data_IF_281377522782
#
_entry.id   IF_281377522782
#
_cell.length_a   1.000
_cell.length_b   1.000
_cell.length_c   1.000
_cell.angle_alpha   90.00
_cell.angle_beta   90.00
_cell.angle_gamma   90.00
#
_symmetry.space_group_name_H-M   'P 1'
#
loop_
_entity.id
_entity.type
_entity.pdbx_description
1 polymer ?
#
# COMPACT_ATOMS: atom_id res chain seq x y z
N UNK A 1 17.17 -26.80 -19.14
CA UNK A 1 17.64 -27.58 -18.66
C UNK A 1 16.82 -28.33 -17.21
N UNK A 2 17.06 -29.50 -17.01
CA UNK A 2 15.95 -30.39 -16.61
C UNK A 2 16.61 -31.17 -15.73
N UNK A 3 15.72 -31.91 -14.42
CA UNK A 3 16.08 -33.11 -14.08
C UNK A 3 16.72 -32.60 -12.67
N UNK A 4 16.13 -33.11 -11.63
CA UNK A 4 16.39 -34.03 -10.73
C UNK A 4 14.98 -34.62 -9.78
N UNK A 5 14.40 -35.69 -10.01
CA UNK A 5 13.24 -36.60 -9.62
C UNK A 5 14.79 -37.24 -8.53
N UNK A 6 14.66 -37.48 -6.98
CA UNK A 6 15.08 -38.51 -6.30
C UNK A 6 13.86 -38.94 -5.59
N UNK A 7 13.86 -39.96 -5.65
CA UNK A 7 12.90 -40.79 -4.57
C UNK A 7 11.69 -41.08 -4.32
N UNK A 8 10.81 -41.61 -4.84
CA UNK A 8 9.86 -42.67 -4.23
C UNK A 8 10.26 -43.74 -3.47
N UNK A 9 9.78 -43.87 -2.43
CA UNK A 9 9.79 -45.06 -1.90
C UNK A 9 8.69 -45.02 -1.53
N UNK A 10 7.66 -46.10 -1.88
CA UNK A 10 6.64 -46.87 -1.32
C UNK A 10 7.24 -47.49 0.44
N UNK A 11 5.97 -47.22 1.08
CA UNK A 11 5.93 -47.61 2.78
C UNK A 11 4.36 -47.20 2.86
N UNK A 12 4.20 -48.38 2.75
CA UNK A 12 2.59 -48.44 3.35
C UNK A 12 2.65 -49.18 4.29
N UNK A 13 2.33 -48.57 5.50
CA UNK A 13 1.91 -49.37 7.06
C UNK A 13 1.11 -48.42 8.40
N UNK A 14 -0.40 -49.05 8.34
CA UNK A 14 -1.13 -48.74 9.49
C UNK A 14 -0.84 -47.88 10.66
N UNK A 15 -1.46 -47.01 10.72
CA UNK A 15 -2.16 -46.78 11.97
C UNK A 15 -2.21 -45.17 12.18
N UNK A 16 -3.49 -45.15 13.45
CA UNK A 16 -3.67 -43.92 13.38
C UNK A 16 -3.36 -42.83 14.39
N UNK A 17 -3.69 -41.45 14.41
CA UNK A 17 -3.87 -40.52 15.31
C UNK A 17 -2.09 -39.57 15.80
N UNK A 18 -1.78 -38.98 14.93
CA UNK A 18 -1.02 -37.99 15.20
C UNK A 18 -1.12 -36.47 15.14
N UNK A 19 -1.93 -35.83 15.83
CA UNK A 19 -1.37 -34.45 16.26
C UNK A 19 -1.53 -33.44 14.79
N UNK A 20 -2.30 -32.63 14.21
CA UNK A 20 -2.44 -31.82 13.44
C UNK A 20 -1.83 -30.53 14.60
N UNK A 21 -0.29 -30.81 14.53
CA UNK A 21 0.01 -29.36 14.54
C UNK A 21 0.40 -27.94 13.42
N UNK A 22 -0.82 -26.98 13.87
CA UNK A 22 -1.41 -26.39 13.24
C UNK A 22 0.05 -25.51 13.19
N UNK A 23 0.51 -25.46 11.31
CA UNK A 23 1.43 -24.47 10.74
C UNK A 23 0.25 -23.34 11.24
N UNK A 24 0.65 -22.60 12.40
CA UNK A 24 0.74 -20.86 11.83
C UNK A 24 1.48 -20.18 11.19
N UNK A 25 0.83 -19.96 9.66
CA UNK A 25 1.81 -18.98 9.15
C UNK A 25 2.13 -17.56 10.04
N UNK A 26 3.25 -17.22 9.31
CA UNK A 26 3.69 -16.33 10.26
C UNK A 26 3.03 -14.85 9.27
N UNK A 27 2.63 -14.20 10.38
CA UNK A 27 2.26 -12.68 9.77
C UNK A 27 2.96 -12.09 8.41
N UNK A 28 2.48 -11.30 7.66
CA UNK A 28 3.50 -10.13 6.93
C UNK A 28 4.45 -9.34 7.87
N UNK A 29 5.40 -9.06 7.46
CA UNK A 29 6.64 -8.62 8.41
C UNK A 29 6.14 -7.14 8.04
N UNK A 30 5.87 -6.38 8.81
CA UNK A 30 6.15 -4.69 8.53
C UNK A 30 7.30 -4.26 7.60
N UNK A 31 7.15 -3.61 6.60
CA UNK A 31 8.27 -3.30 6.19
C UNK A 31 9.19 -2.35 6.29
N UNK A 32 10.22 -2.99 6.48
CA UNK A 32 11.52 -2.24 7.39
C UNK A 32 11.27 -0.67 6.50
N UNK A 33 11.46 -0.25 7.65
CA UNK A 33 11.76 1.93 7.48
C UNK A 33 12.82 2.10 6.27
N UNK A 34 12.67 2.49 5.39
CA UNK A 34 13.85 2.22 4.33
C UNK A 34 14.65 2.80 4.89
N UNK A 35 16.68 2.74 5.02
CA UNK A 35 17.01 2.64 5.60
C UNK A 35 17.68 4.68 5.42
N UNK A 36 17.10 5.13 6.54
CA UNK A 36 16.87 6.87 6.93
C UNK A 36 18.70 7.29 6.20
N UNK A 37 18.42 8.23 5.40
CA UNK A 37 19.46 9.04 4.55
C UNK A 37 20.26 9.66 5.70
N UNK A 38 21.37 8.81 6.28
CA UNK A 38 22.23 9.58 7.21
C UNK A 38 22.93 11.34 7.25
N UNK A 39 22.14 11.80 8.11
CA UNK A 39 21.54 13.59 8.10
C UNK A 39 20.83 14.48 8.25
N UNK A 40 19.82 13.64 7.89
CA UNK A 40 18.14 13.67 7.62
C UNK A 40 17.63 13.58 8.73
N UNK A 41 16.60 14.79 9.56
CA UNK A 41 15.64 14.38 10.81
C UNK A 41 14.61 14.05 9.75
N UNK A 42 14.33 12.56 10.86
CA UNK A 42 12.95 11.89 10.84
C UNK A 42 11.71 13.04 10.46
N UNK A 43 11.91 13.54 11.71
CA UNK A 43 10.43 14.40 11.85
C UNK A 43 10.48 15.25 10.80
N UNK A 44 11.72 16.06 9.71
CA UNK A 44 11.34 17.01 8.66
C UNK A 44 10.82 16.34 7.72
N UNK A 45 11.00 14.87 7.94
CA UNK A 45 10.56 14.05 6.50
C UNK A 45 9.29 13.41 6.54
N UNK A 46 8.73 13.17 7.95
CA UNK A 46 7.38 13.26 8.56
C UNK A 46 6.07 14.07 8.11
N UNK A 47 7.00 15.44 8.21
CA UNK A 47 6.03 16.81 7.95
C UNK A 47 6.16 16.92 6.73
N UNK A 48 7.13 16.34 5.61
CA UNK A 48 7.14 16.20 4.76
C UNK A 48 6.03 15.44 3.65
N UNK A 49 5.63 14.48 4.12
CA UNK A 49 4.86 13.42 4.14
C UNK A 49 3.67 13.31 4.16
N UNK A 50 3.32 14.08 5.26
CA UNK A 50 2.24 14.57 5.94
C UNK A 50 1.96 16.39 4.99
N UNK A 51 2.62 17.02 4.40
CA UNK A 51 2.27 17.85 3.52
C UNK A 51 1.69 17.31 2.33
N UNK A 52 2.77 16.33 1.71
CA UNK A 52 1.90 15.48 0.53
C UNK A 52 1.11 14.69 0.90
N UNK A 53 0.44 14.31 1.34
CA UNK A 53 -0.48 13.55 1.66
C UNK A 53 -2.15 14.74 1.65
N UNK A 54 -1.62 16.03 2.67
CA UNK A 54 -2.56 17.54 2.52
C UNK A 54 -2.59 17.57 0.97
N UNK A 55 -1.88 17.77 -0.02
CA UNK A 55 -1.48 18.29 -0.97
C UNK A 55 -2.49 17.23 -1.88
N UNK A 56 -2.43 16.34 -2.21
CA UNK A 56 -3.18 15.03 -2.82
C UNK A 56 -4.68 15.14 -2.60
N UNK A 57 -4.61 14.91 -1.40
CA UNK A 57 -6.00 15.03 -0.46
C UNK A 57 -6.96 16.11 -1.01
N UNK A 58 -6.61 17.50 -1.04
CA UNK A 58 -7.35 18.72 -2.40
C UNK A 58 -7.63 18.58 -3.36
N UNK A 59 -6.78 17.43 -4.47
CA UNK A 59 -7.81 16.94 -5.55
C UNK A 59 -8.52 15.38 -5.29
N UNK A 60 -8.88 14.83 -4.62
CA UNK A 60 -9.52 14.03 -4.32
C UNK A 60 -11.01 14.37 -4.22
N UNK A 61 -11.21 13.57 -5.31
CA UNK A 61 -12.95 13.87 -5.79
C UNK A 61 -13.51 12.49 -4.97
N UNK A 62 -14.04 12.14 -3.81
CA UNK A 62 -14.63 11.13 -3.48
C UNK A 62 -16.07 10.64 -4.42
N UNK A 63 -16.14 9.78 -5.02
CA UNK A 63 -16.39 8.68 -5.90
C UNK A 63 -18.25 8.82 -5.13
N UNK A 64 -19.38 9.11 -6.22
CA UNK A 64 -20.88 9.11 -5.35
C UNK A 64 -21.41 7.93 -5.23
N UNK A 65 -20.79 7.11 -3.87
CA UNK A 65 -21.19 5.52 -3.82
C UNK A 65 -22.05 5.95 -2.37
N UNK A 66 -22.88 4.87 -2.40
CA UNK A 66 -23.93 4.51 -1.27
C UNK A 66 -23.46 4.87 -0.26
N UNK A 67 -23.83 4.49 1.01
CA UNK A 67 -23.53 4.66 2.22
C UNK A 67 -22.56 3.21 2.95
N UNK A 68 -22.60 2.06 1.78
CA UNK A 68 -21.77 0.75 1.92
C UNK A 68 -20.68 1.21 1.52
N UNK A 69 -19.88 1.99 0.64
CA UNK A 69 -19.06 2.03 -0.26
C UNK A 69 -18.26 2.80 0.76
N UNK A 70 -18.25 3.59 1.77
CA UNK A 70 -17.45 4.67 2.62
C UNK A 70 -16.93 3.87 4.03
N UNK A 71 -17.04 2.38 4.18
CA UNK A 71 -16.18 2.07 4.26
C UNK A 71 -14.99 1.34 3.77
N UNK A 72 -14.96 1.61 2.36
CA UNK A 72 -13.69 1.20 1.57
C UNK A 72 -12.58 2.18 1.99
N UNK A 73 -11.71 1.10 2.56
CA UNK A 73 -9.78 1.78 2.68
C UNK A 73 -9.40 1.64 1.77
N UNK A 74 -8.61 2.47 0.68
CA UNK A 74 -7.60 2.43 -0.18
C UNK A 74 -6.42 3.00 -0.03
N UNK A 75 -5.41 1.91 0.43
CA UNK A 75 -3.63 2.61 -0.05
C UNK A 75 -3.33 2.27 -1.42
N UNK A 76 -2.82 3.29 -1.67
CA UNK A 76 -1.87 3.82 -3.06
C UNK A 76 -0.19 4.09 -2.31
N UNK A 77 0.93 3.30 -3.13
CA UNK A 77 2.15 3.37 -3.48
C UNK A 77 2.31 4.58 -4.59
N UNK A 78 3.20 5.80 -4.02
CA UNK A 78 3.49 6.76 -5.17
C UNK A 78 4.78 7.18 -4.99
N UNK A 79 5.24 7.14 -6.43
CA UNK A 79 6.69 7.71 -6.22
C UNK A 79 6.63 8.95 -6.88
N UNK A 80 7.53 10.07 -6.18
CA UNK A 80 7.66 11.31 -6.59
C UNK A 80 9.43 11.70 -7.21
N UNK A 81 9.73 12.52 -7.82
CA UNK A 81 10.86 12.95 -8.18
C UNK A 81 10.99 14.23 -7.64
N UNK A 82 12.27 14.60 -7.26
CA UNK A 82 12.68 15.85 -5.74
C UNK A 82 11.71 17.01 -6.62
N UNK A 83 11.47 17.07 -7.83
CA UNK A 83 10.76 18.40 -8.28
C UNK A 83 9.07 18.02 -8.23
N UNK A 84 8.77 17.03 -7.52
CA UNK A 84 7.84 16.80 -7.22
C UNK A 84 6.66 16.11 -8.44
N UNK A 85 7.17 15.97 -9.37
CA UNK A 85 6.84 15.28 -10.52
C UNK A 85 6.41 13.69 -10.31
N UNK A 86 5.34 13.05 -10.15
CA UNK A 86 4.98 11.62 -10.46
C UNK A 86 5.66 10.93 -11.26
N UNK A 87 6.61 9.89 -10.93
CA UNK A 87 7.26 9.01 -11.42
C UNK A 87 6.34 7.95 -11.44
N UNK A 88 5.94 7.70 -12.63
CA UNK A 88 5.03 6.42 -12.88
C UNK A 88 3.05 6.57 -12.33
N UNK A 89 2.84 5.33 -12.62
CA UNK A 89 1.30 4.94 -11.93
C UNK A 89 1.33 4.82 -10.77
N UNK A 90 0.14 5.53 -9.66
CA UNK A 90 0.05 4.97 -8.41
C UNK A 90 -0.47 3.18 -8.61
N UNK A 91 0.82 2.68 -7.71
CA UNK A 91 0.35 1.03 -6.98
C UNK A 91 -0.62 0.79 -6.24
N UNK A 92 -1.33 0.61 -6.73
CA UNK A 92 -2.57 -0.59 -5.43
C UNK A 92 -2.01 -1.13 -4.36
N UNK A 93 -1.45 -0.92 -3.08
CA UNK A 93 -1.44 -1.93 -2.40
C UNK A 93 -2.10 -2.59 -1.68
N UNK A 94 -3.36 -2.31 -1.17
CA UNK A 94 -4.24 -2.64 -0.87
C UNK A 94 -5.98 -2.18 -0.27
N UNK A 95 -6.45 -2.61 -0.04
CA UNK A 95 -7.89 -2.27 -0.04
C UNK A 95 -8.48 -2.72 1.14
N UNK A 96 -9.45 -2.51 2.35
CA UNK A 96 -9.92 -2.81 3.27
C UNK A 96 -10.75 -2.57 3.72
N UNK A 97 -12.24 -3.08 4.64
CA UNK A 97 -13.41 -2.11 4.69
C UNK A 97 -14.89 -3.09 3.57
N UNK A 98 -13.97 -4.01 2.57
CA UNK A 98 -14.41 -4.91 1.28
C UNK A 98 -15.47 -5.92 2.34
N UNK A 99 -16.84 -5.83 1.70
CA UNK A 99 -17.32 -6.78 1.99
C UNK A 99 -18.23 -7.50 1.02
N UNK A 100 -18.93 -8.80 0.79
CA UNK A 100 -19.93 -8.92 -0.52
C UNK A 100 -21.12 -7.90 -0.75
N UNK A 101 -21.42 -7.53 0.26
CA UNK A 101 -22.24 -6.09 -0.30
C UNK A 101 -21.88 -4.88 -0.84
N UNK A 102 -20.79 -4.34 -0.84
CA UNK A 102 -19.88 -3.38 -1.09
C UNK A 102 -18.85 -4.24 -2.15
N UNK A 103 -18.26 -4.83 -2.16
CA UNK A 103 -17.22 -5.22 -3.28
C UNK A 103 -17.38 -4.73 -4.83
N UNK A 104 -18.33 -4.37 -4.97
CA UNK A 104 -18.63 -3.51 -6.47
C UNK A 104 -18.00 -1.75 -6.44
N UNK A 105 -17.74 -1.25 -5.14
CA UNK A 105 -17.68 0.12 -5.26
C UNK A 105 -15.93 0.17 -5.17
N UNK A 106 -15.15 -1.19 -4.76
CA UNK A 106 -13.64 -1.25 -4.68
C UNK A 106 -13.00 -0.40 -5.70
N UNK A 107 -13.29 -1.25 -7.27
CA UNK A 107 -12.23 -0.46 -8.15
C UNK A 107 -12.67 1.30 -8.53
N UNK A 108 -13.56 1.48 -8.06
CA UNK A 108 -14.48 2.92 -8.23
C UNK A 108 -13.28 3.70 -6.86
N UNK A 109 -13.44 3.73 -5.99
CA UNK A 109 -12.25 3.76 -5.19
C UNK A 109 -10.73 4.11 -5.52
N UNK A 110 -10.29 2.93 -6.13
CA UNK A 110 -8.63 2.96 -6.40
C UNK A 110 -8.82 3.53 -7.49
N UNK A 111 -9.68 4.08 -8.46
CA UNK A 111 -9.44 4.72 -9.55
C UNK A 111 -9.68 6.39 -9.15
N UNK A 112 -10.58 6.30 -8.48
CA UNK A 112 -11.13 8.02 -7.54
C UNK A 112 -9.32 8.57 -6.76
N UNK A 113 -8.59 7.35 -5.98
CA UNK A 113 -7.72 7.59 -5.54
C UNK A 113 -6.82 7.89 -6.13
N UNK A 114 -6.30 6.93 -7.43
CA UNK A 114 -5.08 7.42 -8.72
C UNK A 114 -5.64 8.32 -9.48
N UNK A 115 -7.02 8.79 -9.52
CA UNK A 115 -6.78 10.19 -10.49
C UNK A 115 -6.88 11.14 -9.45
N UNK A 116 -6.62 10.91 -7.93
CA UNK A 116 -6.32 12.01 -7.39
C UNK A 116 -4.86 12.45 -7.39
N UNK A 117 -4.12 11.69 -7.25
CA UNK A 117 -2.35 11.67 -7.12
C UNK A 117 -2.06 12.17 -8.78
N UNK A 118 -2.80 11.93 -9.68
CA UNK A 118 -2.22 12.00 -11.29
C UNK A 118 -2.69 13.91 -11.17
N UNK A 119 -3.98 14.08 -11.24
CA UNK A 119 -4.33 15.49 -10.67
C UNK A 119 -3.48 16.46 -9.69
N UNK A 120 -3.00 16.24 -8.69
CA UNK A 120 -2.28 16.62 -7.68
C UNK A 120 -0.62 17.12 -8.76
N UNK A 121 -0.76 16.53 -9.25
CA UNK A 121 0.90 16.50 -9.49
C UNK A 121 1.61 17.59 -10.24
N UNK A 122 2.31 18.39 -10.42
CA UNK A 122 3.56 18.29 -9.82
C UNK A 122 2.77 18.43 -7.80
N UNK A 123 3.34 17.77 -6.65
CA UNK A 123 3.64 18.69 -5.58
C UNK A 123 4.63 19.50 -5.17
N UNK A 124 4.25 20.23 -4.03
CA UNK A 124 5.33 21.38 -3.78
C UNK A 124 5.90 20.75 -2.36
N UNK A 125 7.10 19.94 -2.53
CA UNK A 125 7.90 19.78 -1.12
C UNK A 125 9.29 19.98 -0.92
N UNK A 126 9.99 19.92 -0.30
CA UNK A 126 11.60 20.26 -0.02
C UNK A 126 11.95 19.45 -0.63
N UNK A 127 12.94 19.64 -1.90
CA UNK A 127 13.89 18.44 -2.75
C UNK A 127 14.57 17.56 -1.69
N UNK A 128 15.35 18.67 -0.82
CA UNK A 128 16.41 18.44 0.47
C UNK A 128 15.85 17.73 1.34
N UNK A 129 14.66 16.96 1.11
CA UNK A 129 14.30 15.93 1.98
C UNK A 129 14.20 14.17 1.00
N UNK A 130 14.53 14.94 0.03
CA UNK A 130 13.57 13.72 -1.26
C UNK A 130 13.96 12.77 -1.03
N UNK A 131 15.61 12.32 -1.07
CA UNK A 131 16.40 11.33 -0.49
C UNK A 131 16.15 10.68 0.85
N UNK A 132 15.57 11.62 2.07
CA UNK A 132 15.02 11.23 3.48
C UNK A 132 14.26 10.11 3.34
N UNK A 133 13.40 10.16 2.28
CA UNK A 133 12.32 8.95 2.45
C UNK A 133 10.94 9.31 2.04
N UNK A 134 10.56 10.30 1.59
CA UNK A 134 9.56 11.48 0.58
C UNK A 134 8.82 10.79 -1.11
N UNK A 135 10.51 10.28 -1.28
CA UNK A 135 10.67 10.02 -2.70
C UNK A 135 9.72 8.62 -3.13
N UNK A 136 9.37 7.97 -1.75
CA UNK A 136 7.79 6.93 -2.22
C UNK A 136 7.31 6.62 -0.92
N UNK A 137 6.11 7.41 -0.88
CA UNK A 137 5.16 7.70 0.09
C UNK A 137 3.83 6.68 -0.20
N UNK A 138 3.19 6.02 1.20
CA UNK A 138 1.97 5.31 1.28
C UNK A 138 1.15 6.34 1.31
N UNK A 139 0.26 6.30 0.65
CA UNK A 139 -1.47 7.21 0.89
C UNK A 139 -2.49 6.47 0.88
N UNK A 140 -3.05 6.83 1.98
CA UNK A 140 -4.26 6.23 2.53
C UNK A 140 -5.74 7.15 1.94
N UNK A 141 -6.34 6.31 1.32
CA UNK A 141 -7.77 7.70 0.90
C UNK A 141 -9.14 6.71 0.82
N UNK A 142 -10.48 7.18 1.91
CA UNK A 142 -11.18 6.98 1.80
C UNK A 142 -12.11 7.85 2.37
N UNK A 143 -13.25 7.67 2.56
CA UNK A 143 -14.26 8.78 3.48
C UNK A 143 -13.89 8.85 4.80
N UNK A 144 -13.55 7.56 5.50
CA UNK A 144 -13.16 8.38 6.96
C UNK A 144 -11.70 7.88 7.16
N UNK A 145 -10.68 7.62 6.43
CA UNK A 145 -9.52 8.06 6.26
C UNK A 145 -8.89 9.28 5.98
N UNK A 146 -9.36 10.09 7.22
CA UNK A 146 -8.66 11.46 7.48
C UNK A 146 -7.97 11.77 9.01
N UNK A 147 -6.59 10.80 9.05
CA UNK A 147 -5.88 10.77 9.82
C UNK A 147 -4.57 11.17 8.72
#
# INVERSE_FOLDING_TARGET
MPCRAILCRLGWLAGPALLFVGCSAPAPAPSPPQAAAAGLDPGDVERAIATAARQVRRCYRAPRIGSLGRSIVTRLRVRYAADGSLIGLPLLVSQSGITPANQIFAPHMARAATEAVIRCSPITLPSTLHDGGWSEIDLTFGPRALA
#
